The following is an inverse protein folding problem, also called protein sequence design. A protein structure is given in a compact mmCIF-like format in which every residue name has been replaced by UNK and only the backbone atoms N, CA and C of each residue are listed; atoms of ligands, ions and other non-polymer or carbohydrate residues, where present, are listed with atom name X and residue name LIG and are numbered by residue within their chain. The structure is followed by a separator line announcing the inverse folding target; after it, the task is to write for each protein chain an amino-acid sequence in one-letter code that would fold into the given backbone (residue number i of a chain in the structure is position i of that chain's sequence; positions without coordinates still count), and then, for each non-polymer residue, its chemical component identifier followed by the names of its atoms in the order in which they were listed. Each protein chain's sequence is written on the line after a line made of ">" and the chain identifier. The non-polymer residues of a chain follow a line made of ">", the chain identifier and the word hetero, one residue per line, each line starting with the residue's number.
data_IF_880685799757
#
_entry.id   IF_880685799757
#
_cell.length_a   1.000
_cell.length_b   1.000
_cell.length_c   1.000
_cell.angle_alpha   90.00
_cell.angle_beta   90.00
_cell.angle_gamma   90.00
#
_symmetry.space_group_name_H-M   'P 1'
#
loop_
_entity.id
_entity.type
_entity.pdbx_description
1 polymer ?
#
# COMPACT_ATOMS: atom_id res chain seq x y z
N UNK A 1 -11.28 -3.31 21.83
CA UNK A 1 -11.34 -3.02 20.10
C UNK A 1 -9.81 -3.30 19.55
N UNK A 2 -9.41 -4.29 19.24
CA UNK A 2 -8.02 -4.48 18.78
C UNK A 2 -8.26 -3.75 17.29
N UNK A 3 -7.05 -2.91 16.92
CA UNK A 3 -6.86 -2.56 15.64
C UNK A 3 -5.55 -2.92 14.84
N UNK A 4 -5.75 -3.48 13.71
CA UNK A 4 -4.51 -3.40 12.27
C UNK A 4 -5.05 -2.39 11.47
N UNK A 5 -3.66 -1.43 11.34
CA UNK A 5 -3.54 -0.79 10.27
C UNK A 5 -2.39 -1.27 9.35
N UNK A 6 -3.01 -1.36 7.99
CA UNK A 6 -2.47 -1.66 6.72
C UNK A 6 -1.70 -0.72 5.57
N UNK A 7 -0.58 -0.41 5.53
CA UNK A 7 0.07 0.25 4.51
C UNK A 7 -0.15 -1.33 2.95
N UNK A 8 -0.67 -1.22 2.13
CA UNK A 8 -0.76 -2.12 0.99
C UNK A 8 0.21 -2.11 0.39
N UNK A 9 0.18 -3.40 -0.69
CA UNK A 9 1.01 -2.57 -2.27
C UNK A 9 0.46 -2.08 -2.89
N UNK A 10 1.04 -1.29 -3.94
CA UNK A 10 2.21 -1.21 -4.04
C UNK A 10 2.68 0.43 -4.05
N UNK A 11 4.14 0.42 -3.53
CA UNK A 11 4.81 1.25 -3.31
C UNK A 11 6.40 1.37 -3.29
N UNK A 12 7.13 2.49 -3.51
CA UNK A 12 8.91 1.90 -3.22
C UNK A 12 8.87 1.50 -2.13
N UNK A 13 9.82 0.41 -2.37
CA UNK A 13 10.29 -0.08 -0.94
C UNK A 13 11.36 -0.01 -0.30
N UNK A 14 12.01 1.15 -0.51
CA UNK A 14 13.07 1.56 0.72
C UNK A 14 12.95 2.01 1.81
N UNK A 15 11.82 2.30 2.31
CA UNK A 15 11.13 3.24 3.49
C UNK A 15 10.27 2.44 3.62
N UNK A 16 9.65 3.16 4.99
CA UNK A 16 7.99 2.90 6.10
C UNK A 16 7.34 4.00 4.49
N UNK A 17 5.89 3.88 4.48
CA UNK A 17 5.24 5.03 4.24
C UNK A 17 4.54 5.63 5.31
N UNK A 18 4.22 6.74 5.66
CA UNK A 18 4.35 7.64 6.50
C UNK A 18 3.12 7.50 7.34
N UNK A 19 2.02 7.20 6.69
CA UNK A 19 0.48 7.30 7.22
C UNK A 19 0.24 6.43 8.25
N UNK A 20 0.75 4.92 8.12
CA UNK A 20 0.26 4.02 9.28
C UNK A 20 1.12 4.32 10.78
N UNK A 21 2.49 4.73 10.93
CA UNK A 21 3.18 5.42 12.00
C UNK A 21 2.52 6.23 12.25
N UNK A 22 2.26 7.60 11.75
CA UNK A 22 1.41 8.10 12.61
C UNK A 22 0.20 7.92 13.00
N UNK A 23 -0.44 7.77 12.35
CA UNK A 23 -2.27 6.74 12.87
C UNK A 23 -2.09 6.07 14.16
N UNK A 24 -0.87 4.98 13.85
CA UNK A 24 -0.83 4.21 15.22
C UNK A 24 -0.25 5.29 16.07
N UNK A 25 1.00 6.02 16.46
CA UNK A 25 1.19 7.08 17.13
C UNK A 25 0.22 7.33 17.88
N UNK A 26 -0.70 8.14 16.83
CA UNK A 26 -1.82 9.12 17.89
C UNK A 26 -2.82 7.99 18.13
N UNK A 27 -3.61 7.31 18.10
CA UNK A 27 -4.71 6.13 17.88
C UNK A 27 -4.16 4.94 19.57
N UNK A 28 -2.72 5.33 19.57
CA UNK A 28 -1.84 4.44 20.84
C UNK A 28 -2.02 6.07 22.09
N UNK A 29 -1.60 6.93 21.83
CA UNK A 29 -1.56 8.10 22.81
C UNK A 29 -3.26 8.32 23.00
N UNK A 30 -4.00 7.89 22.38
CA UNK A 30 -5.56 7.59 22.89
C UNK A 30 -6.30 6.59 23.79
N UNK A 31 -5.38 5.48 23.91
CA UNK A 31 -5.12 4.17 24.56
C UNK A 31 -5.49 3.08 23.69
N UNK A 32 -5.47 3.39 22.50
CA UNK A 32 -6.07 2.05 22.05
C UNK A 32 -4.79 1.07 21.21
N UNK A 33 -5.40 -0.17 21.31
CA UNK A 33 -4.58 -1.00 21.30
C UNK A 33 -4.65 -1.57 19.85
N UNK A 34 -3.69 -0.53 19.32
CA UNK A 34 -3.06 -0.66 17.68
C UNK A 34 -2.21 -1.61 17.17
N UNK A 35 -2.32 -2.24 16.22
CA UNK A 35 -0.44 -3.04 15.62
C UNK A 35 -0.94 -2.44 14.27
N UNK A 36 0.66 -2.61 13.47
CA UNK A 36 0.78 -1.86 11.82
C UNK A 36 1.38 -3.01 11.31
N UNK A 37 1.07 -3.34 9.85
CA UNK A 37 1.85 -4.48 8.64
C UNK A 37 2.02 -2.87 7.39
N UNK A 38 3.21 -3.34 7.38
CA UNK A 38 3.49 -3.03 6.06
C UNK A 38 3.47 -3.96 4.69
N UNK A 39 2.67 -4.25 4.35
CA UNK A 39 1.92 -5.38 3.70
C UNK A 39 2.83 -5.12 1.86
N UNK A 40 3.23 -3.85 1.46
CA UNK A 40 3.83 -3.58 0.68
C UNK A 40 5.36 -3.82 0.63
N UNK A 41 5.50 -3.76 1.58
CA UNK A 41 7.51 -4.28 2.03
C UNK A 41 7.37 -5.86 1.83
N UNK A 42 6.25 -6.33 2.88
CA UNK A 42 5.93 -7.66 2.75
C UNK A 42 5.68 -8.50 1.02
N UNK A 43 5.30 -7.75 0.15
CA UNK A 43 4.81 -8.08 -1.04
C UNK A 43 6.21 -8.42 -2.01
N UNK A 44 7.42 -7.10 -1.83
CA UNK A 44 8.23 -7.09 -2.06
C UNK A 44 9.00 -8.30 -1.89
N UNK A 45 9.18 -9.14 -0.54
CA UNK A 45 10.31 -9.41 -0.66
C UNK A 45 9.33 -10.94 -0.92
N UNK A 46 8.05 -11.23 -1.02
CA UNK A 46 7.75 -12.65 -1.97
C UNK A 46 8.03 -12.87 -3.05
N UNK A 47 7.08 -11.59 -3.66
CA UNK A 47 7.43 -11.80 -5.09
C UNK A 47 8.99 -11.56 -5.71
N UNK A 48 10.30 -11.15 -4.61
CA UNK A 48 11.35 -10.99 -5.08
C UNK A 48 12.36 -12.35 -4.67
N UNK A 49 11.39 -13.26 -4.34
CA UNK A 49 11.90 -14.84 -3.97
C UNK A 49 11.61 -16.14 -4.33
N UNK A 50 12.79 -16.73 -4.81
CA UNK A 50 12.67 -18.34 -5.56
C UNK A 50 11.32 -18.66 -5.55
N UNK A 51 10.56 -19.10 -4.70
CA UNK A 51 9.49 -19.57 -4.57
C UNK A 51 8.63 -18.85 -5.88
N UNK A 52 8.31 -17.69 -5.60
CA UNK A 52 6.72 -17.34 -6.21
C UNK A 52 7.71 -16.63 -7.46
N UNK A 53 8.88 -16.53 -7.77
CA UNK A 53 9.15 -16.40 -9.18
C UNK A 53 9.25 -17.95 -9.56
N UNK A 54 9.63 -18.95 -9.33
CA UNK A 54 9.08 -20.39 -9.85
C UNK A 54 7.61 -21.01 -10.08
N UNK A 55 6.86 -20.05 -9.92
CA UNK A 55 5.42 -20.10 -9.94
C UNK A 55 4.84 -19.36 -10.95
N UNK A 56 6.04 -17.71 -11.22
CA UNK A 56 5.75 -16.73 -12.09
C UNK A 56 6.26 -17.88 -13.44
N UNK A 57 7.47 -18.23 -13.41
CA UNK A 57 7.80 -19.22 -14.57
C UNK A 57 6.72 -20.46 -15.13
N UNK A 58 5.95 -20.70 -13.89
CA UNK A 58 5.61 -22.21 -14.20
C UNK A 58 3.94 -21.29 -15.09
N UNK A 59 3.94 -20.43 -14.57
CA UNK A 59 2.90 -20.08 -15.24
C UNK A 59 3.41 -19.36 -16.95
N UNK A 60 4.36 -18.80 -16.70
CA UNK A 60 4.57 -18.25 -18.36
C UNK A 60 4.90 -19.48 -19.38
N UNK A 61 5.51 -20.49 -18.43
CA UNK A 61 5.42 -22.16 -19.65
C UNK A 61 3.92 -22.21 -20.26
N UNK A 62 3.22 -22.17 -18.90
CA UNK A 62 1.83 -22.24 -19.16
C UNK A 62 1.09 -21.71 -20.28
N UNK A 63 1.32 -20.59 -20.25
CA UNK A 63 1.02 -19.70 -21.55
C UNK A 63 1.77 -19.73 -22.47
N UNK A 64 2.88 -20.02 -22.66
CA UNK A 64 3.73 -19.94 -23.75
C UNK A 64 3.31 -21.86 -24.61
N UNK A 65 3.09 -22.24 -24.18
CA UNK A 65 2.22 -23.55 -24.25
C UNK A 65 1.50 -23.88 -24.79
N UNK A 66 0.47 -22.99 -24.39
CA UNK A 66 -1.23 -22.57 -24.87
C UNK A 66 -1.10 -21.88 -26.18
N UNK A 67 -0.22 -20.45 -26.30
CA UNK A 67 -0.06 -19.77 -27.49
C UNK A 67 0.91 -20.53 -28.69
N UNK A 68 1.74 -21.51 -28.76
CA UNK A 68 2.23 -22.38 -29.48
C UNK A 68 1.10 -23.12 -30.31
N UNK A 69 0.01 -23.67 -29.20
CA UNK A 69 -0.75 -24.68 -29.92
C UNK A 69 -1.94 -23.58 -30.77
N UNK A 70 -1.90 -22.80 -31.19
CA UNK A 70 -2.71 -21.95 -31.03
C UNK A 70 -2.88 -22.25 -33.09
N UNK A 71 -4.22 -22.48 -33.83
CA UNK A 71 -4.03 -22.40 -35.07
C UNK A 71 -3.65 -21.20 -35.83
N UNK A 72 -4.07 -20.11 -35.51
CA UNK A 72 -3.52 -18.65 -35.81
C UNK A 72 -3.44 -17.84 -34.91
N UNK A 73 -2.16 -17.15 -35.16
CA UNK A 73 -1.52 -15.98 -34.25
C UNK A 73 -1.87 -14.57 -34.47
N UNK A 74 -2.42 -13.63 -33.52
CA UNK A 74 -2.46 -12.18 -33.93
C UNK A 74 -0.62 -11.96 -34.12
N UNK A 75 -0.44 -10.22 -34.21
CA UNK A 75 0.88 -9.65 -34.04
C UNK A 75 1.13 -9.50 -32.55
N UNK A 76 -0.14 -9.49 -31.53
CA UNK A 76 -0.06 -9.14 -30.17
C UNK A 76 0.26 -10.46 -29.54
N UNK A 77 -0.04 -11.70 -29.97
CA UNK A 77 0.46 -13.10 -29.44
C UNK A 77 2.06 -13.58 -29.73
N UNK A 78 1.68 -13.24 -31.10
CA UNK A 78 3.56 -13.28 -31.47
C UNK A 78 4.22 -12.56 -30.25
N UNK A 79 3.94 -11.18 -30.47
CA UNK A 79 4.49 -10.52 -29.56
C UNK A 79 5.17 -10.87 -28.35
N UNK A 80 3.95 -11.56 -27.81
CA UNK A 80 3.55 -11.91 -26.68
C UNK A 80 4.23 -13.27 -26.31
N UNK A 81 4.40 -14.55 -27.53
CA UNK A 81 5.32 -15.52 -27.82
C UNK A 81 6.57 -15.18 -26.75
N UNK A 82 7.55 -13.86 -28.25
CA UNK A 82 8.46 -13.37 -28.07
C UNK A 82 9.06 -12.99 -26.59
N UNK A 83 8.12 -12.54 -25.71
CA UNK A 83 8.66 -11.67 -24.45
C UNK A 83 8.88 -13.34 -23.81
N UNK A 84 7.21 -13.80 -23.38
CA UNK A 84 7.27 -15.36 -22.71
C UNK A 84 8.60 -15.93 -22.70
N UNK A 85 9.41 -16.44 -24.45
CA UNK A 85 9.82 -17.34 -24.30
C UNK A 85 11.89 -16.40 -23.85
N UNK A 86 11.79 -14.74 -24.22
CA UNK A 86 12.72 -14.42 -23.68
C UNK A 86 12.82 -14.35 -21.87
N UNK A 87 11.83 -14.18 -21.60
CA UNK A 87 11.69 -14.31 -19.78
C UNK A 87 12.25 -15.73 -19.37
N UNK A 88 11.52 -16.72 -20.18
CA UNK A 88 12.09 -18.48 -19.59
C UNK A 88 13.16 -18.38 -20.44
N UNK A 89 13.71 -18.01 -21.31
CA UNK A 89 15.37 -17.86 -21.43
C UNK A 89 16.63 -17.63 -20.07
N UNK A 90 15.83 -16.69 -19.67
CA UNK A 90 16.84 -16.15 -18.49
C UNK A 90 16.16 -16.10 -16.72
N UNK A 91 14.84 -16.81 -16.54
CA UNK A 91 14.66 -17.13 -15.67
C UNK A 91 15.13 -17.76 -14.37
N UNK A 92 16.00 -18.49 -14.65
CA UNK A 92 16.54 -19.57 -13.56
C UNK A 92 17.63 -18.79 -13.49
N UNK A 93 18.70 -17.52 -13.65
CA UNK A 93 19.34 -17.11 -13.63
C UNK A 93 19.03 -15.99 -12.72
N UNK A 94 17.84 -15.62 -12.92
CA UNK A 94 17.10 -14.29 -12.06
C UNK A 94 16.78 -14.84 -10.59
N UNK A 95 16.39 -16.22 -10.49
CA UNK A 95 15.70 -16.79 -9.84
C UNK A 95 16.87 -17.18 -8.59
N UNK A 96 18.04 -17.75 -9.38
CA UNK A 96 18.91 -17.90 -8.48
C UNK A 96 20.10 -17.07 -7.69
N UNK A 97 19.78 -15.79 -8.26
CA UNK A 97 20.47 -14.65 -7.69
C UNK A 97 19.80 -13.50 -7.63
N UNK A 98 18.23 -13.65 -6.96
CA UNK A 98 17.62 -13.01 -6.36
C UNK A 98 17.65 -12.27 -4.65
N UNK A 99 18.07 -13.54 -4.24
CA UNK A 99 18.40 -13.18 -2.64
C UNK A 99 19.67 -12.60 -2.28
N UNK A 100 20.66 -12.75 -3.21
CA UNK A 100 21.68 -11.68 -3.32
C UNK A 100 21.81 -10.68 -4.03
N UNK A 101 20.88 -10.04 -4.51
CA UNK A 101 20.02 -8.55 -4.92
C UNK A 101 19.60 -8.23 -4.28
N UNK A 102 18.52 -8.85 -3.64
CA UNK A 102 17.58 -8.08 -2.30
C UNK A 102 19.38 -7.90 -1.10
N UNK A 103 20.34 -8.72 -0.84
CA UNK A 103 21.20 -8.72 0.02
C UNK A 103 22.42 -6.96 -0.55
N UNK A 104 22.57 -7.16 -2.03
CA UNK A 104 22.92 -5.63 -2.24
C UNK A 104 22.50 -5.02 -1.43
N UNK A 105 21.42 -4.46 -1.97
CA UNK A 105 20.74 -3.33 -1.53
C UNK A 105 20.47 -3.24 0.10
N UNK A 106 20.63 -4.19 0.69
CA UNK A 106 20.42 -4.33 2.08
C UNK A 106 21.83 -3.85 3.02
N UNK A 107 22.71 -4.20 1.98
CA UNK A 107 24.71 -4.17 2.54
C UNK A 107 25.72 -2.62 2.33
N UNK A 108 25.34 -2.16 3.17
CA UNK A 108 26.32 -0.52 2.95
C UNK A 108 27.67 -0.70 1.98
N UNK A 109 28.39 -1.28 2.13
CA UNK A 109 29.64 -1.35 1.42
C UNK A 109 29.08 -2.11 -0.29
N UNK A 110 28.37 -2.57 -0.45
CA UNK A 110 28.03 -3.44 -1.23
C UNK A 110 27.29 -2.35 -1.86
N UNK A 111 25.71 -1.75 -1.60
CA UNK A 111 25.01 -0.40 -2.43
C UNK A 111 25.65 0.50 -2.99
N UNK A 112 26.99 0.81 -2.10
CA UNK A 112 27.61 1.83 -2.82
C UNK A 112 28.82 1.76 -3.92
N UNK A 113 28.83 -0.02 -4.00
CA UNK A 113 29.90 -0.59 -5.51
C UNK A 113 29.01 -0.39 -6.15
N UNK A 114 29.46 0.51 -7.40
CA UNK A 114 28.13 0.81 -8.40
C UNK A 114 27.99 -0.36 -9.32
N UNK A 115 29.10 -1.01 -9.45
CA UNK A 115 28.85 -2.52 -10.42
C UNK A 115 27.98 -3.77 -9.73
N UNK A 116 27.95 -3.83 -8.27
CA UNK A 116 27.25 -4.49 -7.34
C UNK A 116 25.86 -4.08 -7.33
N UNK A 117 25.88 -2.27 -7.26
CA UNK A 117 24.31 -2.10 -7.40
C UNK A 117 23.35 -2.42 -8.51
N UNK A 118 24.37 -2.20 -9.65
CA UNK A 118 23.64 -1.87 -10.70
C UNK A 118 23.07 -3.70 -10.96
N UNK A 119 24.31 -4.72 -11.05
CA UNK A 119 23.88 -5.91 -11.36
C UNK A 119 22.52 -6.23 -10.30
N UNK A 120 22.61 -6.25 -9.39
CA UNK A 120 21.25 -6.38 -8.42
C UNK A 120 19.99 -5.29 -8.97
N UNK A 121 20.22 -3.84 -8.71
CA UNK A 121 19.27 -3.65 -9.33
C UNK A 121 18.36 -4.38 -10.54
N UNK A 122 19.16 -4.19 -11.48
CA UNK A 122 19.01 -5.05 -12.86
C UNK A 122 18.26 -6.09 -12.53
N UNK A 123 18.96 -7.44 -11.83
CA UNK A 123 17.99 -8.60 -11.23
C UNK A 123 17.28 -8.52 -10.89
N UNK A 124 16.54 -7.45 -9.94
CA UNK A 124 15.29 -6.98 -9.18
C UNK A 124 14.27 -6.42 -10.08
N UNK A 125 14.25 -5.72 -11.16
CA UNK A 125 13.71 -5.53 -12.24
C UNK A 125 13.50 -6.32 -13.50
N UNK A 126 14.66 -7.35 -12.89
CA UNK A 126 14.01 -8.36 -14.17
C UNK A 126 13.25 -9.07 -13.66
N UNK A 127 13.53 -9.34 -12.38
CA UNK A 127 12.47 -10.68 -11.09
C UNK A 127 10.83 -9.88 -11.40
N UNK A 128 10.73 -8.30 -11.50
CA UNK A 128 9.35 -8.20 -11.06
C UNK A 128 8.77 -8.17 -12.67
N UNK A 129 9.75 -8.20 -13.71
CA UNK A 129 9.37 -8.38 -15.04
C UNK A 129 8.96 -9.88 -15.31
N UNK A 130 8.97 -11.11 -14.55
CA UNK A 130 8.71 -12.13 -15.11
C UNK A 130 7.50 -12.67 -14.33
N UNK A 131 7.20 -11.75 -13.09
CA UNK A 131 5.70 -11.49 -12.58
C UNK A 131 4.82 -11.17 -13.48
N UNK A 132 5.11 -9.61 -14.05
CA UNK A 132 4.67 -8.64 -15.33
C UNK A 132 4.20 -9.57 -16.21
N UNK A 133 5.15 -10.41 -16.03
CA UNK A 133 5.03 -11.43 -18.13
C UNK A 133 3.80 -13.02 -17.55
N UNK A 134 4.06 -13.35 -16.70
CA UNK A 134 3.53 -14.44 -15.55
C UNK A 134 1.84 -13.55 -15.88
N UNK A 135 1.62 -12.37 -15.47
CA UNK A 135 0.55 -11.53 -15.32
C UNK A 135 0.10 -11.24 -16.32
N UNK A 136 0.67 -10.72 -17.60
CA UNK A 136 0.20 -10.08 -18.26
C UNK A 136 -1.05 -9.96 -19.02
N UNK A 137 -1.33 -8.87 -19.40
CA UNK A 137 -1.26 -7.86 -19.37
C UNK A 137 -0.64 -6.45 -18.13
N UNK A 138 -0.79 -7.07 -16.76
CA UNK A 138 -0.92 -6.33 -15.98
C UNK A 138 1.08 -5.78 -16.08
N UNK A 139 1.13 -4.81 -15.27
CA UNK A 139 3.10 -4.55 -15.19
C UNK A 139 3.18 -4.07 -13.52
N UNK A 140 3.90 -4.67 -13.06
CA UNK A 140 4.63 -4.98 -11.75
C UNK A 140 6.18 -4.20 -11.82
N UNK A 141 6.68 -2.85 -11.05
CA UNK A 141 7.83 -2.18 -11.17
C UNK A 141 8.35 -2.28 -9.37
N UNK A 142 9.41 -1.69 -9.41
CA UNK A 142 9.71 -1.09 -7.64
C UNK A 142 8.33 0.03 -7.69
N UNK A 143 8.41 1.16 -8.91
CA UNK A 143 7.90 2.36 -8.31
C UNK A 143 6.30 1.76 -9.18
N UNK A 144 5.43 0.98 -9.48
CA UNK A 144 4.11 1.17 -10.56
C UNK A 144 4.00 -0.10 -10.27
N UNK A 145 2.10 0.10 -10.06
CA UNK A 145 1.82 -1.28 -10.91
C UNK A 145 0.43 -0.47 -11.64
N UNK A 146 0.03 -1.37 -12.71
CA UNK A 146 -1.11 -1.41 -13.69
C UNK A 146 -1.00 -2.47 -13.77
N UNK A 147 -3.07 -2.75 -13.75
CA UNK A 147 -3.63 -3.29 -14.30
C UNK A 147 -3.81 -3.65 -15.58
N UNK A 148 -3.01 -3.13 -16.49
CA UNK A 148 -3.37 -2.98 -18.10
C UNK A 148 -4.44 -2.93 -18.60
N UNK A 149 -5.56 -2.85 -17.90
CA UNK A 149 -6.73 -2.68 -18.44
C UNK A 149 -7.59 -1.18 -17.58
N UNK A 150 -6.37 -0.52 -17.34
CA UNK A 150 -7.03 0.84 -16.39
C UNK A 150 -8.62 0.38 -15.58
N UNK A 151 -7.87 -0.49 -14.58
CA UNK A 151 -9.22 -0.62 -13.68
C UNK A 151 -9.47 -0.06 -12.53
N UNK A 152 -8.11 0.87 -12.18
CA UNK A 152 -7.76 1.66 -11.25
C UNK A 152 -9.36 2.56 -11.40
N UNK A 153 -9.15 3.41 -12.57
CA UNK A 153 -9.64 4.24 -12.84
C UNK A 153 -11.72 4.06 -13.21
N UNK A 154 -11.91 2.89 -12.48
CA UNK A 154 -13.53 2.47 -12.51
C UNK A 154 -13.81 1.44 -11.39
N UNK A 155 -14.64 1.68 -10.39
CA UNK A 155 -15.44 1.27 -9.53
C UNK A 155 -15.72 -0.48 -10.05
N UNK A 156 -16.26 -0.05 -11.00
CA UNK A 156 -16.52 -1.56 -12.06
C UNK A 156 -15.95 -2.36 -12.42
N UNK A 157 -14.80 -1.82 -12.70
CA UNK A 157 -13.40 -2.70 -13.65
C UNK A 157 -12.47 -3.34 -12.21
N UNK A 158 -12.23 -2.26 -10.76
CA UNK A 158 -11.69 -2.78 -9.96
C UNK A 158 -12.20 -3.92 -9.36
N UNK A 159 -13.63 -4.08 -9.09
CA UNK A 159 -14.52 -5.26 -8.79
C UNK A 159 -14.32 -6.17 -9.75
N UNK A 160 -14.03 -6.34 -10.63
CA UNK A 160 -13.75 -7.52 -11.62
C UNK A 160 -12.32 -7.95 -11.94
N UNK A 161 -10.95 -6.49 -11.61
CA UNK A 161 -9.67 -6.89 -11.67
C UNK A 161 -9.31 -7.42 -10.16
N UNK A 162 -9.82 -7.30 -9.05
CA UNK A 162 -9.93 -8.06 -7.88
C UNK A 162 -10.23 -9.58 -7.83
N UNK A 163 -10.74 -9.96 -8.28
CA UNK A 163 -11.48 -11.64 -8.85
C UNK A 163 -10.79 -11.87 -9.80
N UNK A 164 -9.58 -11.34 -10.66
CA UNK A 164 -8.91 -12.11 -11.70
C UNK A 164 -7.60 -12.44 -11.47
N UNK A 165 -7.56 -13.77 -11.26
CA UNK A 165 -6.75 -14.28 -10.94
C UNK A 165 -5.78 -14.42 -12.00
N UNK A 166 -5.98 -14.47 -13.39
CA UNK A 166 -5.05 -14.27 -14.19
C UNK A 166 -4.41 -12.96 -14.59
N UNK A 167 -4.64 -11.65 -14.02
CA UNK A 167 -4.07 -10.56 -14.54
C UNK A 167 -3.17 -9.87 -12.87
N UNK A 168 -4.48 -10.45 -11.75
CA UNK A 168 -3.86 -9.76 -10.78
C UNK A 168 -2.74 -10.55 -9.69
N UNK A 169 -1.55 -9.85 -9.53
CA UNK A 169 -0.87 -10.99 -8.96
C UNK A 169 -0.90 -11.32 -7.39
N UNK A 170 -1.53 -10.42 -7.09
CA UNK A 170 -1.89 -10.10 -5.78
C UNK A 170 -2.90 -11.05 -5.03
N UNK A 171 -3.65 -11.23 -5.40
CA UNK A 171 -4.64 -12.74 -5.50
C UNK A 171 -3.56 -13.95 -5.16
N UNK A 172 -2.74 -14.55 -5.28
CA UNK A 172 -2.24 -15.38 -5.04
C UNK A 172 -1.27 -15.11 -3.98
N UNK A 173 -0.90 -13.82 -3.89
CA UNK A 173 0.27 -13.67 -2.45
C UNK A 173 -0.77 -13.42 -1.71
N UNK A 174 -1.92 -12.69 -1.19
CA UNK A 174 -2.49 -12.74 -0.25
C UNK A 174 -3.05 -13.72 0.05
N UNK A 175 -3.91 -14.92 -0.50
CA UNK A 175 -4.34 -15.99 -0.12
C UNK A 175 -2.97 -17.24 0.40
N UNK A 176 -2.16 -17.05 -0.04
CA UNK A 176 -1.12 -18.28 0.43
C UNK A 176 0.12 -17.18 1.37
N UNK A 177 0.07 -16.14 1.35
CA UNK A 177 1.14 -15.99 2.21
C UNK A 177 0.96 -14.80 3.13
N UNK A 178 -0.15 -13.83 2.69
CA UNK A 178 0.02 -12.46 3.67
C UNK A 178 -0.69 -12.58 4.52
N UNK A 179 -2.42 -12.76 3.66
CA UNK A 179 -3.30 -13.40 4.57
C UNK A 179 -3.00 -14.30 5.37
N UNK A 180 -2.77 -15.85 5.60
CA UNK A 180 -1.82 -16.54 6.18
C UNK A 180 -1.33 -16.22 7.71
N UNK A 181 -0.45 -15.00 7.37
CA UNK A 181 0.64 -14.69 8.20
C UNK A 181 0.18 -14.16 9.41
N UNK A 182 -1.37 -13.67 9.91
CA UNK A 182 -2.28 -12.94 10.59
C UNK A 182 -2.65 -13.56 11.58
N UNK A 183 -3.04 -13.56 12.36
CA UNK A 183 -4.35 -14.29 13.32
C UNK A 183 -5.67 -13.05 13.21
N UNK A 184 -6.41 -13.40 12.60
CA UNK A 184 -7.49 -12.17 12.18
C UNK A 184 -8.50 -12.16 13.16
N UNK A 185 -8.63 -13.44 14.14
CA UNK A 185 -8.98 -13.56 15.16
C UNK A 185 -9.26 -12.64 16.17
N UNK A 186 -7.76 -12.26 16.17
CA UNK A 186 -7.29 -10.86 17.49
C UNK A 186 -7.67 -9.69 16.90
N UNK A 187 -8.29 -9.21 15.98
CA UNK A 187 -8.58 -7.65 15.39
C UNK A 187 -9.79 -7.73 15.39
N UNK A 188 -10.46 -6.71 15.52
CA UNK A 188 -11.48 -6.14 15.01
C UNK A 188 -12.08 -5.42 14.37
N UNK A 189 -10.99 -4.46 13.76
CA UNK A 189 -10.95 -3.35 13.36
C UNK A 189 -9.64 -2.93 12.30
N UNK A 190 -9.81 -3.39 11.43
CA UNK A 190 -9.18 -3.18 10.21
C UNK A 190 -9.08 -1.95 9.17
N UNK A 191 -7.77 -1.16 9.39
CA UNK A 191 -7.66 -0.27 8.68
C UNK A 191 -7.00 0.23 7.11
N UNK A 192 -6.84 -0.07 5.74
CA UNK A 192 -6.40 -0.24 4.41
C UNK A 192 -5.84 1.05 4.23
N UNK A 193 -4.62 1.71 4.33
CA UNK A 193 -4.65 3.13 4.01
C UNK A 193 -4.16 2.78 2.31
N UNK A 194 -5.12 3.24 1.38
CA UNK A 194 -4.78 3.61 -0.24
C UNK A 194 -4.33 5.11 -0.70
N UNK A 195 -3.36 5.16 -0.90
CA UNK A 195 -2.58 6.57 -1.23
C UNK A 195 -2.64 7.17 -2.61
N UNK A 196 -1.99 6.04 -3.55
CA UNK A 196 -2.05 6.28 -4.67
C UNK A 196 -2.76 5.45 -5.60
N UNK A 197 -3.04 5.66 -7.30
CA UNK A 197 -3.25 4.65 -7.44
C UNK A 197 -3.03 3.19 -8.54
N UNK A 198 -1.65 3.26 -8.32
CA UNK A 198 -0.89 2.37 -8.29
C UNK A 198 -1.31 0.95 -6.55
N UNK A 199 -1.90 1.67 -5.66
CA UNK A 199 -2.22 0.64 -4.59
C UNK A 199 -3.64 0.44 -4.69
N UNK A 200 -4.41 1.21 -5.68
CA UNK A 200 -6.33 0.83 -6.01
C UNK A 200 -6.31 -0.86 -5.83
N UNK A 201 -5.58 -1.77 -6.83
CA UNK A 201 -6.16 -2.82 -7.34
C UNK A 201 -5.41 -3.98 -5.95
N UNK A 202 -3.95 -3.32 -5.31
CA UNK A 202 -3.91 -4.25 -4.35
C UNK A 202 -4.79 -4.12 -3.17
N UNK A 203 -4.65 -2.97 -3.08
CA UNK A 203 -5.17 -2.83 -1.71
C UNK A 203 -7.09 -2.69 -1.50
N UNK A 204 -7.75 -2.83 -2.52
CA UNK A 204 -8.89 -3.42 -2.67
C UNK A 204 -9.32 -4.38 -3.11
N UNK A 205 -8.06 -5.20 -3.62
CA UNK A 205 -8.14 -6.87 -3.73
C UNK A 205 -7.78 -7.07 -1.99
N UNK A 206 -7.37 -6.76 -1.27
CA UNK A 206 -6.46 -7.22 0.37
C UNK A 206 -7.77 -7.01 1.24
N UNK A 207 -8.86 -5.94 1.04
CA UNK A 207 -10.02 -5.00 1.34
C UNK A 207 -11.04 -6.53 1.26
N UNK A 208 -11.28 -6.78 -0.06
CA UNK A 208 -11.98 -7.80 -0.43
C UNK A 208 -12.17 -8.93 0.50
N UNK A 209 -11.44 -9.51 0.08
CA UNK A 209 -10.29 -10.72 0.70
C UNK A 209 -10.68 -10.38 2.09
N UNK A 210 -9.93 -9.48 3.18
CA UNK A 210 -10.45 -9.88 4.29
C UNK A 210 -12.23 -10.26 4.91
N UNK A 211 -12.72 -8.95 3.78
CA UNK A 211 -14.03 -8.79 4.40
C UNK A 211 -15.12 -9.91 3.76
N UNK A 212 -15.13 -10.58 3.26
CA UNK A 212 -15.03 -11.69 2.39
C UNK A 212 -14.72 -13.12 3.85
N UNK A 213 -13.62 -13.31 3.93
CA UNK A 213 -13.41 -14.35 4.70
C UNK A 213 -13.25 -14.07 6.24
N UNK A 214 -13.37 -13.02 6.90
CA UNK A 214 -13.40 -12.42 8.15
C UNK A 214 -14.87 -11.10 8.56
N UNK A 215 -16.20 -11.95 8.20
CA UNK A 215 -16.89 -10.96 8.03
C UNK A 215 -17.34 -10.35 9.76
N UNK A 216 -16.73 -11.10 11.06
CA UNK A 216 -16.69 -10.31 12.23
C UNK A 216 -15.69 -8.79 12.00
N UNK A 217 -14.50 -8.55 10.77
CA UNK A 217 -13.86 -7.24 10.61
C UNK A 217 -14.42 -5.87 10.58
N UNK A 218 -14.58 -5.13 11.11
CA UNK A 218 -14.93 -3.98 10.36
C UNK A 218 -13.60 -2.88 9.43
N UNK A 219 -14.11 -3.78 8.65
CA UNK A 219 -12.81 -2.94 7.45
C UNK A 219 -13.27 -1.50 6.86
N UNK A 220 -12.59 -0.54 7.07
CA UNK A 220 -12.38 0.74 7.12
C UNK A 220 -11.02 1.40 5.67
N UNK A 221 -11.65 1.89 4.70
CA UNK A 221 -10.37 2.20 3.89
C UNK A 221 -10.03 3.63 4.32
N UNK A 222 -9.31 4.08 3.59
CA UNK A 222 -8.55 5.72 3.79
C UNK A 222 -7.30 6.09 2.91
N UNK A 223 -7.02 7.05 2.97
CA UNK A 223 -5.82 7.41 2.20
C UNK A 223 -6.43 8.78 0.96
N UNK A 224 -5.06 9.87 0.52
CA UNK A 224 -5.93 10.71 0.04
C UNK A 224 -6.86 10.08 -1.65
N UNK A 225 -6.26 9.30 -1.95
CA UNK A 225 -7.12 8.70 -3.43
C UNK A 225 -8.53 9.17 -3.17
N UNK A 226 -9.04 8.42 -1.56
CA UNK A 226 -10.67 8.20 -1.75
C UNK A 226 -11.03 10.21 -0.99
N UNK A 227 -10.48 11.26 -0.67
CA UNK A 227 -10.75 12.22 -0.71
C UNK A 227 -10.94 12.94 -1.87
N UNK A 228 -9.77 12.73 -2.40
CA UNK A 228 -10.42 13.24 -4.16
C UNK A 228 -11.52 12.76 -4.82
N UNK A 229 -11.38 11.50 -4.69
CA UNK A 229 -12.66 10.87 -5.57
C UNK A 229 -13.46 10.53 -4.45
N UNK A 230 -13.75 11.49 -3.69
CA UNK A 230 -15.47 10.90 -2.31
C UNK A 230 -16.74 10.87 -3.01
N UNK A 231 -16.63 11.93 -4.28
CA UNK A 231 -17.81 12.40 -5.38
C UNK A 231 -18.05 10.74 -6.35
N UNK A 232 -17.23 10.73 -6.58
CA UNK A 232 -17.58 9.30 -7.53
C UNK A 232 -18.00 8.31 -7.31
N UNK A 233 -17.87 8.23 -5.83
CA UNK A 233 -18.38 6.60 -4.55
C UNK A 233 -19.82 7.02 -4.18
N UNK A 234 -20.13 8.30 -4.93
CA UNK A 234 -21.60 8.78 -4.24
C UNK A 234 -22.73 7.96 -5.18
N UNK A 235 -23.62 6.97 -4.24
CA UNK A 235 -24.52 6.77 -5.17
C UNK A 235 -24.15 5.14 -6.08
N UNK A 236 -22.90 5.08 -5.40
CA UNK A 236 -22.35 3.27 -5.79
C UNK A 236 -22.12 2.48 -4.08
N UNK A 237 -23.23 2.16 -3.66
CA UNK A 237 -23.21 1.00 -2.30
C UNK A 237 -22.76 -0.12 -2.54
N UNK A 238 -22.37 -0.71 -3.77
CA UNK A 238 -21.68 -1.75 -4.05
C UNK A 238 -20.11 -1.93 -3.96
N UNK A 239 -19.37 -0.73 -3.87
CA UNK A 239 -18.53 -0.58 -3.72
C UNK A 239 -18.00 -1.06 -2.09
N UNK A 240 -18.63 -0.60 -1.53
CA UNK A 240 -18.96 -0.61 0.20
C UNK A 240 -19.01 -2.04 0.21
N UNK A 241 -20.20 -2.89 0.01
CA UNK A 241 -20.23 -4.11 -0.35
C UNK A 241 -19.47 -5.08 -0.38
N UNK A 242 -18.53 -4.57 -1.21
CA UNK A 242 -17.30 -5.40 -1.68
C UNK A 242 -16.40 -5.09 -1.13
N UNK A 243 -16.26 -4.23 -0.31
CA UNK A 243 -14.50 -3.56 -0.15
C UNK A 243 -14.73 -3.21 1.07
N UNK A 244 -15.49 -2.75 1.90
CA UNK A 244 -15.31 -1.84 3.11
C UNK A 244 -16.75 -1.65 3.76
N UNK A 245 -16.60 -1.07 5.57
CA UNK A 245 -17.77 -0.89 5.71
C UNK A 245 -17.77 0.56 6.05
N UNK A 246 -16.21 1.01 6.11
CA UNK A 246 -16.46 2.97 6.15
C UNK A 246 -15.36 3.18 5.33
N UNK A 247 -14.98 4.48 4.84
CA UNK A 247 -14.00 5.03 4.52
C UNK A 247 -13.60 6.78 5.08
N UNK A 248 -12.68 6.51 6.12
CA UNK A 248 -11.98 7.58 6.33
C UNK A 248 -11.24 8.75 5.01
N UNK A 249 -11.63 9.89 4.84
CA UNK A 249 -11.24 11.10 4.38
C UNK A 249 -10.51 12.01 5.07
N UNK A 250 -9.49 12.50 4.36
CA UNK A 250 -9.21 13.57 4.39
C UNK A 250 -7.36 13.13 5.71
N UNK A 251 -7.48 13.92 7.11
CA UNK A 251 -6.60 13.80 7.44
C UNK A 251 -7.44 12.29 8.47
N UNK A 252 -6.48 11.30 8.92
CA UNK A 252 -7.06 9.99 9.20
C UNK A 252 -6.93 10.19 10.83
N UNK A 253 -6.70 10.74 11.87
CA UNK A 253 -5.88 10.92 12.92
C UNK A 253 -7.33 10.50 14.06
N UNK A 254 -7.64 11.97 13.98
CA UNK A 254 -9.24 12.28 15.21
C UNK A 254 -10.74 11.38 14.52
N UNK A 255 -10.57 11.31 13.16
CA UNK A 255 -11.60 10.15 12.59
C UNK A 255 -11.29 8.70 12.97
N UNK A 256 -10.37 8.27 12.68
CA UNK A 256 -10.40 6.68 13.53
C UNK A 256 -10.41 6.55 14.93
N UNK A 257 -10.11 7.58 15.35
CA UNK A 257 -10.46 8.02 16.82
C UNK A 257 -11.46 7.68 17.33
N UNK A 258 -12.69 8.20 16.78
CA UNK A 258 -14.10 8.73 16.92
C UNK A 258 -14.88 7.26 16.69
N UNK A 259 -14.29 7.19 15.29
CA UNK A 259 -14.77 5.82 14.52
C UNK A 259 -14.77 4.56 15.90
N UNK A 260 -13.22 3.94 16.28
CA UNK A 260 -13.04 3.26 16.76
C UNK A 260 -14.28 3.65 18.60
N UNK A 261 -14.00 4.60 18.90
CA UNK A 261 -15.03 5.04 20.14
C UNK A 261 -16.73 4.93 19.67
N UNK A 262 -17.38 5.20 18.80
CA UNK A 262 -18.54 4.65 18.34
C UNK A 262 -18.37 3.20 18.10
N UNK A 263 -17.84 2.39 17.28
CA UNK A 263 -18.03 0.87 17.15
C UNK A 263 -17.94 0.47 18.35
N UNK A 264 -17.08 0.56 19.40
CA UNK A 264 -17.17 0.03 20.93
C UNK A 264 -18.16 0.76 21.80
N UNK A 265 -19.10 1.86 21.50
CA UNK A 265 -20.29 2.09 22.08
C UNK A 265 -21.30 1.27 21.69
N UNK A 266 -21.30 1.03 20.25
CA UNK A 266 -22.40 0.43 19.50
C UNK A 266 -23.57 1.93 18.71
N UNK A 267 -22.83 3.11 18.56
CA UNK A 267 -23.32 4.19 18.49
C UNK A 267 -23.37 4.64 16.59
N UNK A 268 -23.86 5.28 15.95
CA UNK A 268 -24.62 5.37 14.99
C UNK A 268 -22.90 5.96 14.02
N UNK A 269 -22.69 5.45 12.72
CA UNK A 269 -21.13 6.41 12.54
C UNK A 269 -21.83 7.31 12.03
N UNK A 270 -22.73 7.97 11.93
CA UNK A 270 -22.95 9.62 11.37
C UNK A 270 -22.68 10.46 12.24
N UNK A 271 -21.99 10.05 13.49
CA UNK A 271 -21.66 10.91 14.10
C UNK A 271 -19.88 10.89 14.55
N UNK A 272 -19.23 9.89 12.99
CA UNK A 272 -17.92 10.15 13.19
C UNK A 272 -17.61 11.07 11.78
N UNK A 273 -16.57 12.31 12.12
CA UNK A 273 -16.06 13.47 11.42
C UNK A 273 -15.63 12.35 10.31
N UNK A 274 -15.66 13.00 8.97
CA UNK A 274 -14.81 12.93 8.08
C UNK A 274 -15.20 11.21 6.99
N UNK A 275 -16.30 10.91 7.23
CA UNK A 275 -16.29 9.78 7.21
C UNK A 275 -17.54 9.41 6.34
N UNK A 276 -17.30 8.39 5.11
CA UNK A 276 -18.30 7.79 3.98
C UNK A 276 -18.43 6.66 4.77
N UNK A 277 -19.88 6.20 4.98
CA UNK A 277 -20.37 4.91 5.03
C UNK A 277 -21.91 4.74 4.28
N UNK A 278 -22.34 3.55 4.51
CA UNK A 278 -23.55 3.66 4.26
C UNK A 278 -24.79 3.66 5.29
N UNK A 279 -25.80 4.32 4.45
CA UNK A 279 -27.31 4.29 5.41
C UNK A 279 -28.01 4.05 5.15
N UNK A 280 -28.36 2.53 5.34
CA UNK A 280 -29.00 1.65 4.10
C UNK A 280 -28.48 1.42 3.14
N UNK A 281 -28.99 1.63 2.12
CA UNK A 281 -28.40 1.84 0.59
C UNK A 281 -27.66 2.80 0.20
N UNK A 282 -27.77 4.10 0.85
CA UNK A 282 -27.72 5.32 0.18
C UNK A 282 -25.96 5.55 0.84
N UNK A 283 -24.90 6.02 0.01
CA UNK A 283 -23.57 6.25 0.25
C UNK A 283 -23.26 7.74 1.04
N UNK A 284 -23.30 7.94 2.72
CA UNK A 284 -23.34 9.35 2.95
C UNK A 284 -22.23 9.40 2.96
N UNK A 285 -21.71 10.84 3.16
CA UNK A 285 -20.53 11.42 3.84
C UNK A 285 -20.63 12.70 4.59
N UNK A 286 -20.30 12.28 5.99
CA UNK A 286 -20.62 12.73 7.42
C UNK A 286 -20.27 14.48 7.06
N UNK A 287 -21.02 15.37 7.08
CA UNK A 287 -20.64 17.10 7.03
C UNK A 287 -19.85 17.55 8.18
N UNK A 288 -19.72 16.81 9.23
CA UNK A 288 -18.71 17.35 10.38
C UNK A 288 -17.13 16.75 9.49
N UNK A 289 -16.38 17.87 9.26
CA UNK A 289 -15.06 18.03 9.40
C UNK A 289 -13.91 18.50 10.19
N UNK A 290 -13.33 17.35 10.60
CA UNK A 290 -11.85 17.30 11.75
C UNK A 290 -10.86 17.75 11.37
N UNK A 291 -10.00 18.55 11.60
CA UNK A 291 -8.64 19.02 11.11
C UNK A 291 -7.96 19.09 12.07
N UNK A 292 -7.04 18.17 12.87
CA UNK A 292 -5.99 18.69 13.72
C UNK A 292 -4.57 19.76 13.82
N UNK A 293 -4.13 20.17 14.69
CA UNK A 293 -3.05 20.64 14.16
C UNK A 293 -1.94 20.55 14.39
N UNK A 294 -0.89 20.58 13.88
CA UNK A 294 0.28 19.84 13.61
C UNK A 294 0.54 19.56 15.43
N UNK A 295 0.77 20.32 16.32
CA UNK A 295 0.78 20.22 17.79
C UNK A 295 0.59 19.43 18.21
N UNK A 296 -0.80 18.55 18.18
CA UNK A 296 -1.74 17.63 18.30
C UNK A 296 -1.64 16.53 18.17
N UNK A 297 -0.15 16.13 16.90
CA UNK A 297 -0.26 14.82 16.79
C UNK A 297 1.02 14.58 17.31
N UNK A 298 1.21 13.10 17.79
CA UNK A 298 2.16 13.15 18.17
C UNK A 298 3.05 12.49 17.86
N UNK A 299 4.68 12.83 17.71
CA UNK A 299 5.71 12.33 16.29
C UNK A 299 5.55 10.35 16.64
N UNK A 300 5.57 10.15 15.12
CA UNK A 300 5.65 8.78 14.61
C UNK A 300 5.92 7.30 15.06
N UNK A 301 5.68 6.28 15.24
CA UNK A 301 6.52 4.98 15.99
C UNK A 301 6.21 4.14 14.40
N UNK A 302 7.25 3.87 14.19
CA UNK A 302 7.66 2.52 12.95
C UNK A 302 8.12 0.91 13.92
N UNK A 303 7.24 1.06 15.58
CA UNK A 303 7.47 -0.28 16.13
C UNK A 303 6.56 -0.98 15.64
N UNK A 304 6.54 -2.29 14.77
CA UNK A 304 6.34 -3.30 14.28
C UNK A 304 6.06 -3.27 12.93
N UNK A 305 7.17 -2.43 12.21
CA UNK A 305 7.48 -2.34 10.84
C UNK A 305 9.14 -3.14 10.81
N UNK A 306 9.05 -3.82 9.49
CA UNK A 306 10.32 -4.76 9.57
C UNK A 306 11.39 -4.06 8.79
N UNK A 307 12.16 -3.07 10.12
CA UNK A 307 12.96 -1.94 9.03
C UNK A 307 14.37 -2.70 8.52
N UNK A 308 14.83 -3.98 8.49
CA UNK A 308 15.66 -4.51 8.09
C UNK A 308 15.48 -5.34 6.78
N UNK A 309 13.74 -4.90 6.01
CA UNK A 309 13.17 -5.97 5.10
C UNK A 309 13.57 -4.24 4.09
N UNK A 310 13.31 -3.15 4.08
CA UNK A 310 12.98 -2.28 2.73
C UNK A 310 14.46 -2.62 2.42
N UNK A 311 14.57 -2.01 1.03
CA UNK A 311 15.53 -2.19 0.11
C UNK A 311 16.77 -1.30 -0.12
N UNK A 312 16.68 -0.95 1.53
CA UNK A 312 17.70 0.42 1.23
C UNK A 312 18.87 -0.04 2.22
N UNK A 313 20.64 0.33 2.50
CA UNK A 313 21.41 -0.26 3.01
C UNK A 313 21.36 0.54 4.79
N UNK A 314 20.31 1.24 5.14
CA UNK A 314 20.31 2.01 6.49
C UNK A 314 18.37 1.97 6.37
N UNK A 315 18.47 1.66 7.51
CA UNK A 315 16.84 1.99 8.21
C UNK A 315 16.70 3.57 7.38
N UNK A 316 15.82 4.01 6.95
CA UNK A 316 15.27 5.31 6.30
C UNK A 316 14.26 5.59 7.22
N UNK A 317 14.17 6.72 8.14
CA UNK A 317 12.81 7.07 8.66
C UNK A 317 12.65 8.84 8.12
N UNK A 318 10.83 8.22 7.37
CA UNK A 318 10.52 9.48 7.10
C UNK A 318 9.89 9.88 8.50
N UNK A 319 9.71 11.29 8.29
CA UNK A 319 9.24 12.14 9.09
C UNK A 319 8.38 13.49 8.39
N UNK A 320 7.53 14.26 8.90
CA UNK A 320 6.94 15.77 8.31
C UNK A 320 7.47 16.58 9.77
N UNK A 321 7.38 18.10 9.15
CA UNK A 321 8.19 18.86 9.81
C UNK A 321 7.19 20.16 9.76
N UNK A 322 6.21 20.04 8.60
CA UNK A 322 5.14 20.88 8.50
C UNK A 322 3.82 19.70 7.58
N UNK A 323 2.59 20.61 7.78
CA UNK A 323 1.47 19.88 7.59
C UNK A 323 0.72 20.35 6.48
N UNK A 324 0.31 20.32 5.46
CA UNK A 324 -0.41 21.31 4.49
C UNK A 324 0.99 22.16 3.71
N UNK A 325 0.47 22.57 2.50
CA UNK A 325 1.32 23.95 1.99
C UNK A 325 1.00 25.22 2.29
N UNK A 326 2.24 26.06 2.45
CA UNK A 326 2.03 27.07 2.92
C UNK A 326 1.56 27.95 1.38
N UNK A 327 1.73 27.20 0.33
CA UNK A 327 1.22 28.16 -0.83
C UNK A 327 -0.48 27.89 -1.14
N UNK A 328 -0.58 26.43 -1.22
CA UNK A 328 -2.09 25.94 -1.22
C UNK A 328 -2.46 26.59 -2.47
N UNK A 329 -1.93 27.37 -3.71
CA UNK A 329 -2.64 27.90 -4.62
C UNK A 329 -2.36 27.44 -6.18
N UNK A 330 -1.41 26.16 -6.13
CA UNK A 330 -1.11 25.33 -7.67
C UNK A 330 -2.81 24.90 -8.20
N UNK A 331 -3.10 25.17 -9.05
CA UNK A 331 -4.12 24.78 -10.36
C UNK A 331 -4.04 23.44 -10.79
N UNK A 332 -2.86 22.51 -10.57
CA UNK A 332 -2.96 21.28 -10.32
C UNK A 332 -2.80 20.29 -9.34
N UNK A 333 -2.97 21.21 -7.45
CA UNK A 333 -2.42 20.19 -6.91
C UNK A 333 -3.42 19.77 -6.20
N UNK A 334 -4.04 19.05 -5.63
CA UNK A 334 -4.69 17.93 -5.18
C UNK A 334 -4.46 18.56 -3.64
N UNK A 335 -3.09 18.66 -3.16
CA UNK A 335 -2.82 18.59 -1.61
C UNK A 335 -3.85 19.61 -1.01
N UNK A 336 -4.39 20.47 -1.42
CA UNK A 336 -4.34 21.87 -0.69
C UNK A 336 -5.71 21.41 -0.06
N UNK A 337 -6.70 20.68 -1.07
CA UNK A 337 -7.86 20.31 -1.02
C UNK A 337 -7.88 19.40 0.54
N UNK A 338 -6.99 18.30 0.43
CA UNK A 338 -6.92 17.45 1.07
C UNK A 338 -6.56 17.88 2.55
N UNK A 339 -5.88 18.98 2.74
CA UNK A 339 -5.03 19.38 4.32
C UNK A 339 -6.16 21.09 4.45
N UNK A 340 -6.92 20.84 4.14
CA UNK A 340 -7.70 21.91 4.28
C UNK A 340 -7.41 23.64 4.15
N UNK A 341 -6.44 23.68 3.23
CA UNK A 341 -5.51 25.02 3.29
C UNK A 341 -5.21 25.42 4.14
N UNK A 342 -4.81 24.49 5.40
CA UNK A 342 -4.34 24.94 6.95
C UNK A 342 -2.37 24.78 6.45
N UNK A 343 -1.67 25.50 6.87
CA UNK A 343 -0.12 24.86 6.47
C UNK A 343 0.27 25.09 8.10
N UNK A 344 0.47 23.85 8.79
CA UNK A 344 0.76 23.81 10.57
C UNK A 344 2.69 23.73 10.54
N UNK A 345 3.14 23.78 11.21
CA UNK A 345 5.06 23.40 11.12
C UNK A 345 5.38 23.31 12.66
N UNK A 346 6.32 22.52 12.88
CA UNK A 346 6.48 22.40 13.87
C UNK A 346 7.87 23.14 14.62
N UNK A 347 7.93 23.32 15.83
CA UNK A 347 8.36 24.49 16.20
C UNK A 347 10.15 23.72 16.30
N UNK A 348 11.14 24.40 15.94
CA UNK A 348 12.38 23.66 15.66
C UNK A 348 12.96 23.27 16.89
N UNK A 349 12.70 23.59 17.72
CA UNK A 349 13.61 22.62 18.44
C UNK A 349 12.85 21.39 18.92
N UNK A 350 11.32 21.09 18.97
CA UNK A 350 10.08 20.24 18.81
C UNK A 350 10.77 19.21 17.47
N UNK A 351 11.25 19.27 15.94
CA UNK A 351 11.69 19.40 15.21
C UNK A 351 13.31 18.32 15.86
N UNK A 352 14.07 19.20 15.69
CA UNK A 352 15.34 18.84 16.58
C UNK A 352 14.75 17.22 17.62
N UNK A 353 14.34 17.30 18.78
CA UNK A 353 13.78 16.35 20.22
C UNK A 353 13.48 15.09 19.00
N UNK A 354 12.63 15.46 18.45
CA UNK A 354 11.67 14.05 17.23
C UNK A 354 12.85 13.55 16.75
N UNK A 355 13.81 14.18 15.90
CA UNK A 355 15.01 13.70 15.30
C UNK A 355 15.57 12.81 15.95
N UNK A 356 16.11 13.52 16.85
CA UNK A 356 17.31 12.48 17.81
C UNK A 356 16.27 11.84 18.53
N UNK A 357 15.43 11.47 19.25
CA UNK A 357 14.42 10.47 19.46
C UNK A 357 14.26 9.14 18.72
N UNK A 358 13.95 9.47 17.27
CA UNK A 358 13.76 8.21 16.45
C UNK A 358 15.54 7.65 15.85
N UNK A 359 16.31 8.68 16.01
CA UNK A 359 17.55 8.70 15.72
C UNK A 359 18.71 7.33 16.81
N UNK A 360 18.17 8.07 18.07
CA UNK A 360 18.06 6.80 19.04
C UNK A 360 17.21 5.29 19.38
N UNK A 361 16.06 5.59 19.00
CA UNK A 361 15.25 4.34 19.26
C UNK A 361 15.72 3.38 17.71
N UNK A 362 15.67 4.29 16.70
CA UNK A 362 15.45 3.24 15.06
C UNK A 362 17.33 2.81 14.80
N UNK A 363 18.21 3.30 15.52
CA UNK A 363 19.88 3.08 15.26
C UNK A 363 19.93 3.77 14.10
N UNK A 364 19.03 4.66 13.56
CA UNK A 364 19.29 5.25 12.01
C UNK A 364 19.88 7.10 11.98
N UNK A 365 20.42 7.46 11.15
CA UNK A 365 20.98 8.79 10.77
C UNK A 365 20.44 9.45 9.46
N UNK A 366 19.51 8.22 8.82
CA UNK A 366 18.88 8.51 7.53
C UNK A 366 17.53 8.85 7.78
N UNK A 367 16.77 10.03 6.97
CA UNK A 367 15.83 10.65 7.55
C UNK A 367 15.25 10.90 5.83
N UNK A 368 13.76 10.83 5.23
CA UNK A 368 13.10 11.97 4.59
C UNK A 368 11.99 12.87 5.37
N UNK A 369 12.26 13.68 5.06
CA UNK A 369 11.05 15.27 4.98
C UNK A 369 10.07 14.75 3.76
N UNK A 370 8.61 14.09 4.44
CA UNK A 370 7.88 14.17 3.63
C UNK A 370 6.80 15.40 3.63
N UNK A 371 7.19 16.30 3.74
CA UNK A 371 6.88 18.03 3.74
C UNK A 371 6.47 17.72 2.33
N UNK A 372 5.27 18.58 2.42
CA UNK A 372 4.87 19.36 0.88
C UNK A 372 5.71 21.02 0.71
N UNK A 373 5.67 20.98 -0.53
CA UNK A 373 6.59 22.06 -1.23
C UNK A 373 6.16 23.04 -1.37
#
# INVERSE_FOLDING_TARGET
>A
MKTLLIFPAQWYPTQPYLSTPYLTAYLRAKGWEVDQRDFNIASYDHFLSAPLLKNAEKRMTERLEALKNQNSMSMKDKSHLDVLAMGLKFSGRIIEGIEEAKSVLRTPERFFDFASYQQADMLIKSALKLVSDAHAPAVLSLSTFESGTRAEESTRKAHASTRDNETNPFIHLYDNLLIPSENWQDYDVVGISIIGISQIIPGLTLARKLKEKFPHLHITLGGPIFSVNSGQLIGHPEFFDDFCHSIVTFEGEEPLHRLLTALKAGDALSTVPNLMHLEGREVVHNKERVELRFEEIPGPTFDGLPMHNYLSPYPIIPVLQSRGCYWGKCTFCTHSFVYGHRYGKQKTQGMVDELEALMKKYNTKYFTFSDEA
#
